data_IF_141229994605
#
_entry.id   IF_141229994605
#
_cell.length_a   1.000
_cell.length_b   1.000
_cell.length_c   1.000
_cell.angle_alpha   90.00
_cell.angle_beta   90.00
_cell.angle_gamma   90.00
#
_symmetry.space_group_name_H-M   'P 1'
#
loop_
_entity.id
_entity.type
_entity.pdbx_description
1 polymer ?
#
# COMPACT_ATOMS: atom_id res chain seq x y z
N UNK A 1 -7.56 38.80 -18.80
CA UNK A 1 -8.17 37.94 -20.17
C UNK A 1 -6.79 36.92 -20.12
N UNK A 2 -5.35 36.25 -19.45
CA UNK A 2 -4.47 35.85 -19.57
C UNK A 2 -4.94 34.12 -18.35
N UNK A 3 -5.42 34.31 -17.38
CA UNK A 3 -5.83 33.42 -16.26
C UNK A 3 -6.71 32.53 -16.68
N UNK A 4 -7.50 32.87 -17.30
CA UNK A 4 -8.89 31.99 -17.76
C UNK A 4 -8.40 31.32 -18.73
N UNK A 5 -6.94 31.09 -20.00
CA UNK A 5 -6.50 30.73 -20.64
C UNK A 5 -5.59 29.82 -20.21
N UNK A 6 -5.08 30.09 -19.27
CA UNK A 6 -4.00 29.20 -18.17
C UNK A 6 -4.93 27.89 -17.37
N UNK A 7 -6.27 28.57 -16.88
CA UNK A 7 -7.00 27.90 -15.63
C UNK A 7 -7.31 26.20 -16.40
N UNK A 8 -7.89 25.80 -17.80
CA UNK A 8 -8.17 24.68 -18.31
C UNK A 8 -6.88 23.83 -18.25
N UNK A 9 -5.91 24.60 -18.24
CA UNK A 9 -4.34 23.48 -18.54
C UNK A 9 -4.18 23.37 -17.50
N UNK A 10 -3.89 24.46 -16.43
CA UNK A 10 -3.42 23.89 -14.62
C UNK A 10 -4.47 23.38 -14.25
N UNK A 11 -5.90 22.89 -14.82
CA UNK A 11 -6.89 21.87 -14.19
C UNK A 11 -6.53 20.68 -14.76
N UNK A 12 -6.46 20.25 -16.43
CA UNK A 12 -5.71 19.00 -16.71
C UNK A 12 -4.39 18.47 -16.05
N UNK A 13 -3.29 19.01 -15.48
CA UNK A 13 -2.41 18.61 -15.20
C UNK A 13 -2.69 18.16 -13.43
N UNK A 14 -3.00 19.17 -12.85
CA UNK A 14 -3.55 18.46 -11.32
C UNK A 14 -4.34 17.65 -11.94
N UNK A 15 -5.71 17.21 -12.65
CA UNK A 15 -6.13 16.14 -13.08
C UNK A 15 -5.38 15.32 -13.19
N UNK A 16 -4.34 14.73 -14.17
CA UNK A 16 -3.32 13.74 -14.24
C UNK A 16 -2.04 13.63 -13.24
N UNK A 17 -2.08 14.33 -12.51
CA UNK A 17 -1.42 14.17 -11.39
C UNK A 17 -2.34 13.20 -9.92
N UNK A 18 -3.55 14.03 -9.83
CA UNK A 18 -4.14 12.96 -9.13
C UNK A 18 -4.61 11.45 -9.54
N UNK A 19 -4.93 11.37 -10.58
CA UNK A 19 -5.41 10.30 -11.30
C UNK A 19 -3.79 8.92 -11.54
N UNK A 20 -2.79 9.58 -11.43
CA UNK A 20 -1.56 9.34 -10.74
C UNK A 20 -1.50 8.88 -9.60
N UNK A 21 -1.51 9.53 -8.62
CA UNK A 21 -1.66 9.58 -7.29
C UNK A 21 -2.90 8.18 -7.05
N UNK A 22 -3.42 8.12 -7.52
CA UNK A 22 -5.10 7.28 -7.12
C UNK A 22 -4.46 5.86 -7.76
N UNK A 23 -3.79 5.82 -8.52
CA UNK A 23 -2.94 4.61 -9.45
C UNK A 23 -1.96 3.69 -8.22
N UNK A 24 -1.36 4.73 -7.96
CA UNK A 24 -0.40 4.42 -7.10
C UNK A 24 -0.98 4.11 -5.97
N UNK A 25 -1.92 4.22 -4.78
CA UNK A 25 -2.49 3.90 -3.96
C UNK A 25 -3.29 2.70 -4.70
N UNK A 26 -3.75 2.42 -5.51
CA UNK A 26 -4.47 1.19 -5.89
C UNK A 26 -3.44 0.04 -5.77
N UNK A 27 -2.45 0.47 -6.40
CA UNK A 27 -1.25 -0.51 -6.50
C UNK A 27 -0.64 -1.01 -5.32
N UNK A 28 -0.52 0.04 -4.45
CA UNK A 28 -0.19 -0.33 -2.94
C UNK A 28 -0.92 -1.14 -2.04
N UNK A 29 -2.22 -0.85 -1.70
CA UNK A 29 -3.22 -1.69 -1.56
C UNK A 29 -3.35 -3.20 -2.17
N UNK A 30 -3.01 -3.35 -3.80
CA UNK A 30 -3.39 -4.61 -4.12
C UNK A 30 -1.97 -5.16 -3.85
N UNK A 31 -0.73 -4.94 -3.16
CA UNK A 31 0.67 -5.22 -2.66
C UNK A 31 0.32 -5.50 -1.26
N UNK A 32 -0.34 -4.92 -0.49
CA UNK A 32 -0.84 -5.03 0.87
C UNK A 32 -1.80 -5.98 0.75
N UNK A 33 -2.69 -6.44 0.02
CA UNK A 33 -4.05 -7.33 0.03
C UNK A 33 -3.06 -9.17 -0.24
N UNK A 34 -1.56 -8.87 -1.35
CA UNK A 34 -0.82 -10.07 -1.93
C UNK A 34 0.12 -10.64 -0.31
N UNK A 35 0.40 -9.26 0.15
CA UNK A 35 1.59 -9.86 1.62
C UNK A 35 0.43 -10.39 2.48
N UNK A 36 -0.88 -9.70 2.67
CA UNK A 36 -1.73 -10.07 3.74
C UNK A 36 -2.28 -11.87 3.50
N UNK A 37 -2.72 -11.94 2.27
CA UNK A 37 -2.55 -13.31 1.69
C UNK A 37 -1.73 -14.58 2.06
N UNK A 38 -0.26 -13.98 1.93
CA UNK A 38 0.99 -14.97 2.01
C UNK A 38 0.62 -14.84 3.45
N UNK A 39 0.63 -13.86 4.61
CA UNK A 39 0.76 -13.55 5.87
C UNK A 39 -0.25 -15.25 6.28
N UNK A 40 -1.67 -14.84 5.80
CA UNK A 40 -2.74 -15.83 5.92
C UNK A 40 -2.39 -17.23 5.87
N UNK A 41 -2.02 -17.58 4.89
CA UNK A 41 -0.94 -18.92 4.28
C UNK A 41 0.36 -19.26 5.41
N UNK A 42 0.82 -18.57 5.43
CA UNK A 42 2.09 -18.80 6.08
C UNK A 42 1.43 -19.09 7.86
N UNK A 43 0.48 -18.34 8.48
CA UNK A 43 -0.04 -18.20 9.77
C UNK A 43 -1.37 -20.01 9.58
N UNK A 44 -1.92 -20.09 8.48
CA UNK A 44 -2.66 -21.74 8.43
C UNK A 44 -1.39 -22.62 8.45
N UNK A 45 -0.58 -22.68 7.83
CA UNK A 45 0.56 -23.70 7.66
C UNK A 45 1.40 -24.04 9.24
N UNK A 46 1.38 -22.94 9.84
CA UNK A 46 1.86 -22.61 11.06
C UNK A 46 0.75 -23.99 12.15
N UNK A 47 -0.43 -23.59 11.95
CA UNK A 47 -1.63 -23.72 13.14
C UNK A 47 -2.18 -25.32 12.54
N UNK A 48 -1.78 -25.43 11.08
CA UNK A 48 -2.25 -27.15 10.33
C UNK A 48 -0.96 -27.64 11.04
N UNK A 49 0.15 -27.60 10.70
CA UNK A 49 0.99 -28.89 10.65
C UNK A 49 1.28 -29.15 12.02
N UNK A 50 0.69 -30.37 12.84
CA UNK A 50 0.88 -30.92 14.28
C UNK A 50 2.91 -31.46 13.89
N UNK A 51 3.27 -31.18 14.81
CA UNK A 51 4.76 -32.16 15.02
C UNK A 51 5.67 -30.88 14.15
N UNK A 52 5.55 -29.74 13.76
CA UNK A 52 6.82 -28.90 13.50
C UNK A 52 7.79 -28.74 13.79
N UNK A 53 8.39 -29.17 13.65
CA UNK A 53 10.51 -29.38 14.38
C UNK A 53 10.78 -27.67 14.60
N UNK A 54 11.27 -27.76 15.95
CA UNK A 54 11.72 -26.18 16.32
C UNK A 54 12.38 -25.20 15.07
N UNK A 55 12.75 -25.77 14.22
CA UNK A 55 13.76 -24.92 13.16
C UNK A 55 12.42 -24.23 12.08
N UNK A 56 11.03 -25.30 12.15
CA UNK A 56 9.94 -24.96 11.06
C UNK A 56 9.32 -23.96 11.71
N UNK A 57 8.95 -24.35 13.21
CA UNK A 57 8.42 -23.37 14.06
C UNK A 57 9.11 -21.44 13.51
N UNK A 58 10.09 -22.12 13.85
CA UNK A 58 11.45 -20.47 14.49
C UNK A 58 11.24 -19.91 12.50
N UNK A 59 11.39 -20.26 11.55
CA UNK A 59 11.42 -19.86 10.15
C UNK A 59 9.40 -19.21 10.00
N UNK A 60 8.88 -20.22 10.42
CA UNK A 60 7.66 -19.46 10.20
C UNK A 60 6.89 -17.88 11.08
N UNK A 61 7.55 -18.43 11.95
CA UNK A 61 7.59 -16.88 13.28
C UNK A 61 8.37 -15.82 12.49
N UNK A 62 9.77 -16.14 12.01
CA UNK A 62 10.60 -15.05 11.66
C UNK A 62 9.95 -14.68 9.97
N UNK A 63 9.19 -15.60 9.44
CA UNK A 63 8.38 -15.03 8.43
C UNK A 63 7.15 -14.15 8.60
N UNK A 64 6.58 -14.69 9.80
CA UNK A 64 5.31 -13.60 10.43
C UNK A 64 5.83 -12.02 10.45
N UNK A 65 6.89 -12.25 11.27
CA UNK A 65 7.56 -11.03 11.69
C UNK A 65 7.97 -10.02 10.79
N UNK A 66 8.61 -10.66 9.70
CA UNK A 66 8.97 -9.90 8.39
C UNK A 66 8.05 -9.25 7.81
N UNK A 67 6.77 -10.65 7.33
CA UNK A 67 5.53 -9.86 6.63
C UNK A 67 5.13 -8.97 7.21
N UNK A 68 4.93 -8.77 8.52
CA UNK A 68 4.39 -8.05 9.74
C UNK A 68 4.79 -6.37 9.44
N UNK A 69 6.22 -6.35 9.07
CA UNK A 69 6.99 -5.56 9.11
C UNK A 69 6.76 -4.36 7.56
N UNK A 70 6.97 -5.12 6.82
CA UNK A 70 6.23 -5.22 5.29
C UNK A 70 5.29 -4.63 5.08
N UNK A 71 4.30 -5.30 6.11
CA UNK A 71 2.91 -4.82 5.83
C UNK A 71 2.54 -3.45 7.09
N UNK A 72 3.65 -2.77 7.37
CA UNK A 72 3.47 -1.50 8.20
C UNK A 72 3.94 -0.65 7.24
N UNK A 73 4.99 -0.76 6.49
CA UNK A 73 5.98 0.10 6.43
C UNK A 73 4.92 0.70 4.37
N UNK A 74 4.15 -0.61 4.32
CA UNK A 74 3.21 -0.44 3.19
C UNK A 74 2.40 0.67 3.31
N UNK A 75 1.61 0.64 4.56
CA UNK A 75 0.57 1.45 5.50
C UNK A 75 1.00 2.74 5.63
N UNK A 76 2.14 2.92 6.01
CA UNK A 76 2.78 4.32 5.88
C UNK A 76 2.82 4.53 4.73
N UNK A 77 3.33 4.42 3.66
CA UNK A 77 2.77 4.78 2.28
C UNK A 77 2.13 4.94 1.89
N UNK A 78 1.11 4.28 1.53
CA UNK A 78 -0.20 4.41 1.64
C UNK A 78 -0.92 5.79 2.02
N UNK A 79 -0.76 5.95 3.73
CA UNK A 79 -1.32 7.32 4.48
C UNK A 79 -0.30 8.08 3.88
N UNK A 80 0.82 8.18 3.63
CA UNK A 80 1.35 9.94 3.03
C UNK A 80 1.09 9.73 1.48
N UNK A 81 0.61 9.22 0.90
CA UNK A 81 -0.01 9.19 -0.71
C UNK A 81 -1.10 9.17 -0.21
N UNK A 82 -2.06 8.91 0.85
CA UNK A 82 -3.36 9.61 0.68
C UNK A 82 -3.09 11.33 1.23
N UNK A 83 -2.18 11.68 2.31
CA UNK A 83 -2.21 12.77 2.60
C UNK A 83 -1.89 13.63 1.65
N UNK A 84 -0.98 13.59 0.12
CA UNK A 84 -0.71 13.92 -0.96
C UNK A 84 -1.97 14.55 -1.37
N UNK A 85 -2.87 13.30 -1.76
CA UNK A 85 -4.19 13.49 -2.28
C UNK A 85 -5.06 14.53 -1.82
N UNK A 86 -5.25 14.59 -0.54
CA UNK A 86 -6.30 15.40 0.01
C UNK A 86 -5.57 17.03 -0.03
N UNK A 87 -4.13 17.43 -0.07
CA UNK A 87 -3.44 18.39 -0.09
C UNK A 87 -3.85 18.75 -2.04
N UNK A 88 -3.65 18.15 -2.53
CA UNK A 88 -3.93 18.46 -4.03
C UNK A 88 -5.71 18.54 -4.23
N UNK A 89 -6.46 17.95 -3.54
CA UNK A 89 -8.00 18.48 -3.38
C UNK A 89 -8.18 19.82 -2.96
N UNK A 90 -7.41 20.37 -1.56
CA UNK A 90 -7.27 21.69 -1.29
C UNK A 90 -6.68 22.96 -1.70
N UNK A 91 -6.07 22.44 -2.82
CA UNK A 91 -4.81 23.50 -4.05
C UNK A 91 -6.54 23.48 -5.22
N UNK A 92 -7.31 22.84 -5.44
CA UNK A 92 -8.41 22.81 -6.05
C UNK A 92 -9.74 23.74 -6.16
#
# INVERSE_FOLDING_TARGET
>A
MILAKIYPFARKDIKMKLDKIKEEIANIRRTQNMFATILIAVLGYFFTAKGIGEIRAFGAMFSIVLLSIILSELNDKMKKKLNELEQLKKDE
#
